data_IF_789070350926
#
_entry.id   IF_789070350926
#
_cell.length_a   1.000
_cell.length_b   1.000
_cell.length_c   1.000
_cell.angle_alpha   90.00
_cell.angle_beta   90.00
_cell.angle_gamma   90.00
#
_symmetry.space_group_name_H-M   'P 1'
#
loop_
_entity.id
_entity.type
_entity.pdbx_description
1 polymer ?
#
# COMPACT_ATOMS: atom_id res chain seq x y z
N UNK A 1 -15.05 13.35 -14.02
CA UNK A 1 -14.53 12.13 -14.03
C UNK A 1 -13.31 11.61 -13.61
N UNK A 2 -13.24 10.69 -12.95
CA UNK A 2 -12.29 10.69 -11.92
C UNK A 2 -11.17 9.70 -12.49
N UNK A 3 -10.01 10.01 -12.62
CA UNK A 3 -8.60 9.45 -12.58
C UNK A 3 -8.66 8.49 -12.12
N UNK A 4 -7.55 7.40 -12.78
CA UNK A 4 -7.35 6.14 -12.28
C UNK A 4 -6.74 6.31 -10.65
N UNK A 5 -5.80 7.72 -11.13
CA UNK A 5 -5.45 7.76 -8.79
C UNK A 5 -6.50 7.56 -8.18
N UNK A 6 -7.26 9.17 -8.09
CA UNK A 6 -8.78 9.01 -7.82
C UNK A 6 -9.09 7.93 -8.00
N UNK A 7 -9.33 7.04 -8.68
CA UNK A 7 -10.57 5.53 -8.51
C UNK A 7 -10.11 4.83 -7.45
N UNK A 8 -8.28 4.38 -7.48
CA UNK A 8 -7.42 3.71 -6.68
C UNK A 8 -7.60 4.22 -5.17
N UNK A 9 -7.22 5.75 -5.18
CA UNK A 9 -7.26 6.07 -3.61
C UNK A 9 -8.34 5.92 -2.61
N UNK A 10 -9.87 6.49 -3.50
CA UNK A 10 -11.32 6.06 -3.05
C UNK A 10 -11.20 4.68 -2.74
N UNK A 11 -11.11 3.44 -3.52
CA UNK A 11 -11.10 1.83 -3.27
C UNK A 11 -10.65 1.93 -2.34
N UNK A 12 -8.91 2.56 -1.60
CA UNK A 12 -8.50 1.86 -0.94
C UNK A 12 -8.83 2.17 0.98
N UNK A 13 -9.01 3.87 0.63
CA UNK A 13 -9.97 4.74 1.90
C UNK A 13 -11.25 3.90 2.11
N UNK A 14 -12.00 3.23 1.55
CA UNK A 14 -13.36 2.57 1.68
C UNK A 14 -13.02 1.04 2.54
N UNK A 15 -11.21 0.63 2.42
CA UNK A 15 -11.16 -0.61 2.88
C UNK A 15 -10.88 -0.36 4.49
N UNK A 16 -9.90 1.23 4.68
CA UNK A 16 -10.27 2.16 6.12
C UNK A 16 -10.28 1.94 6.89
N UNK A 17 -11.61 2.72 5.99
CA UNK A 17 -13.13 2.96 7.02
C UNK A 17 -13.86 1.50 7.62
N UNK A 18 -13.51 0.33 6.76
CA UNK A 18 -14.34 -1.17 7.25
C UNK A 18 -13.18 -1.79 8.18
N UNK A 19 -12.11 -1.27 8.65
CA UNK A 19 -11.36 -1.56 9.21
C UNK A 19 -11.90 -1.14 10.92
N UNK A 20 -11.58 -2.24 11.90
CA UNK A 20 -12.30 -2.48 13.33
C UNK A 20 -10.83 -1.38 13.84
N UNK A 21 -11.82 -0.94 15.29
CA UNK A 21 -11.39 0.32 15.86
C UNK A 21 -9.72 -0.22 16.40
N UNK A 22 -9.42 -1.69 16.37
CA UNK A 22 -7.84 -2.26 16.77
C UNK A 22 -7.22 -2.90 16.09
N UNK A 23 -7.60 -2.30 15.01
CA UNK A 23 -7.14 -3.03 13.58
C UNK A 23 -5.43 -1.52 12.94
N UNK A 24 -4.50 -1.97 12.59
CA UNK A 24 -4.18 -1.37 12.10
C UNK A 24 -4.44 -0.52 10.60
N UNK A 25 -3.68 0.44 10.89
CA UNK A 25 -3.87 1.43 9.36
C UNK A 25 -3.28 1.43 8.41
N UNK A 26 -3.12 1.01 7.23
CA UNK A 26 -1.80 1.24 6.27
C UNK A 26 -2.60 2.78 5.19
N UNK A 27 -1.01 3.58 5.55
CA UNK A 27 -1.76 4.54 4.09
C UNK A 27 -0.33 4.73 3.04
N UNK A 28 -0.46 4.62 1.93
CA UNK A 28 0.47 5.09 0.86
C UNK A 28 0.46 6.36 0.19
N UNK A 29 1.57 6.84 -0.18
CA UNK A 29 1.21 8.30 -0.29
C UNK A 29 0.68 8.42 -2.45
N UNK A 30 0.62 7.26 -2.65
CA UNK A 30 -0.12 7.28 -3.65
C UNK A 30 -0.39 5.76 -3.92
N UNK A 31 -1.85 5.45 -4.04
CA UNK A 31 -2.73 4.32 -4.85
C UNK A 31 -2.19 4.01 -5.99
N UNK A 32 -1.79 4.52 -6.99
CA UNK A 32 -1.32 4.48 -8.37
C UNK A 32 -0.47 4.90 -9.22
N UNK A 33 0.52 4.44 -9.76
CA UNK A 33 1.49 5.08 -10.56
C UNK A 33 1.76 4.33 -11.83
N UNK A 34 2.08 5.72 -12.87
CA UNK A 34 2.91 5.16 -14.05
C UNK A 34 4.35 5.30 -14.14
N UNK A 35 5.18 4.23 -14.94
CA UNK A 35 6.36 4.42 -14.39
C UNK A 35 7.08 3.86 -15.85
N UNK A 36 7.90 4.45 -16.74
CA UNK A 36 8.76 4.18 -17.64
C UNK A 36 9.23 2.74 -17.35
N UNK A 37 9.16 1.94 -18.47
CA UNK A 37 9.81 0.58 -18.34
C UNK A 37 11.12 1.12 -18.22
N UNK A 38 11.96 -0.03 -17.58
CA UNK A 38 13.36 -0.27 -16.58
C UNK A 38 13.83 0.96 -15.81
N UNK A 39 12.53 1.69 -15.03
CA UNK A 39 12.48 2.73 -14.02
C UNK A 39 12.59 1.70 -12.65
N UNK A 40 13.73 2.08 -11.63
CA UNK A 40 13.79 1.47 -10.25
C UNK A 40 13.22 1.97 -9.57
N UNK A 41 12.33 1.31 -8.56
CA UNK A 41 11.26 1.47 -7.80
C UNK A 41 11.59 0.96 -5.91
N UNK A 42 11.86 2.00 -5.20
CA UNK A 42 11.90 1.43 -4.00
C UNK A 42 10.27 1.09 -3.69
N UNK A 43 10.01 -0.02 -3.16
CA UNK A 43 8.64 0.24 -2.49
C UNK A 43 8.48 0.29 -1.27
N UNK A 44 9.01 0.64 -0.49
CA UNK A 44 8.83 1.28 1.22
C UNK A 44 9.20 2.72 0.63
N UNK A 45 9.12 3.50 -0.46
CA UNK A 45 9.49 5.10 -0.38
C UNK A 45 7.63 5.52 -0.55
N UNK A 46 6.64 4.21 -0.88
CA UNK A 46 5.30 5.13 -1.20
C UNK A 46 4.64 4.78 0.19
N UNK A 47 5.27 4.29 1.26
CA UNK A 47 4.34 4.40 2.34
C UNK A 47 4.23 5.61 3.15
N UNK A 48 3.33 6.07 3.47
CA UNK A 48 3.27 7.32 4.17
C UNK A 48 3.13 7.41 5.37
N UNK A 49 2.24 6.30 5.60
CA UNK A 49 2.14 5.61 7.83
C UNK A 49 1.45 4.90 8.01
N UNK A 50 1.76 4.72 8.96
CA UNK A 50 0.77 3.19 9.20
C UNK A 50 0.41 3.80 10.89
N UNK A 51 -1.04 3.61 11.04
CA UNK A 51 -1.50 4.02 12.54
C UNK A 51 -1.60 2.47 13.23
N UNK A 52 -1.65 2.58 14.57
CA UNK A 52 -2.42 2.00 15.77
C UNK A 52 -2.66 2.13 16.80
N UNK A 53 -3.42 1.89 17.58
CA UNK A 53 -3.96 2.24 18.92
C UNK A 53 -2.84 1.92 20.17
N UNK A 54 -2.03 0.89 19.97
CA UNK A 54 -1.11 0.41 20.74
C UNK A 54 0.41 0.48 20.60
N UNK A 55 0.86 -0.33 19.07
CA UNK A 55 2.24 -0.39 18.40
C UNK A 55 2.34 0.94 17.78
N UNK A 56 3.76 1.38 18.23
CA UNK A 56 3.85 2.97 17.92
C UNK A 56 4.48 2.68 16.08
N UNK A 57 4.40 3.72 15.15
CA UNK A 57 4.71 3.54 13.60
C UNK A 57 6.27 3.11 13.70
N UNK A 58 6.86 3.32 14.28
CA UNK A 58 8.39 2.52 14.07
C UNK A 58 8.35 1.27 14.26
N UNK A 59 7.66 0.48 15.21
CA UNK A 59 7.30 -0.97 15.50
C UNK A 59 6.77 -1.81 14.20
N UNK A 60 5.69 -1.22 13.65
CA UNK A 60 4.59 -1.81 12.61
C UNK A 60 6.10 -1.82 11.21
N UNK A 61 6.77 -0.20 11.21
CA UNK A 61 7.50 0.03 9.88
C UNK A 61 8.52 -1.45 10.07
N UNK A 62 8.71 -2.41 10.65
CA UNK A 62 10.05 -3.10 10.92
C UNK A 62 9.30 -4.14 10.51
N UNK A 63 7.41 -4.30 10.44
CA UNK A 63 7.05 -5.83 10.57
C UNK A 63 6.01 -5.37 8.56
N UNK A 64 6.68 -3.97 8.38
CA UNK A 64 5.71 -4.37 6.81
C UNK A 64 5.97 -5.75 5.83
N UNK A 65 4.81 -6.05 5.34
CA UNK A 65 4.67 -7.16 4.66
C UNK A 65 4.19 -6.89 2.95
N UNK A 66 5.43 -6.78 2.15
CA UNK A 66 4.68 -6.84 0.67
C UNK A 66 4.68 -7.83 -0.60
N UNK A 67 3.41 -8.23 -0.81
CA UNK A 67 3.34 -9.27 -1.17
C UNK A 67 3.50 -8.61 -3.15
N UNK A 68 3.40 -9.66 -4.18
CA UNK A 68 3.35 -9.28 -5.00
C UNK A 68 4.71 -8.87 -5.64
N UNK A 69 4.76 -8.78 -7.24
CA UNK A 69 6.16 -8.85 -8.35
C UNK A 69 5.57 -7.86 -9.12
N UNK A 70 6.41 -6.75 -9.42
CA UNK A 70 6.79 -5.87 -10.25
C UNK A 70 7.73 -6.06 -11.36
N UNK A 71 7.75 -6.52 -13.02
CA UNK A 71 9.05 -6.70 -13.50
C UNK A 71 8.76 -5.08 -14.44
N UNK A 72 10.06 -4.66 -13.90
CA UNK A 72 9.81 -2.87 -14.61
C UNK A 72 10.49 -2.91 -16.03
N UNK A 73 10.89 -3.94 -16.67
CA UNK A 73 11.54 -4.46 -17.50
C UNK A 73 10.50 -4.97 -18.93
N UNK A 74 8.76 -5.07 -18.21
CA UNK A 74 7.89 -6.01 -19.50
C UNK A 74 6.71 -4.69 -19.08
N UNK A 75 6.68 -4.05 -19.98
CA UNK A 75 5.34 -3.17 -19.99
C UNK A 75 3.92 -3.97 -19.90
N UNK A 76 3.29 -3.21 -18.79
CA UNK A 76 1.89 -4.24 -18.17
C UNK A 76 1.59 -3.37 -17.06
N UNK A 77 0.49 -3.99 -16.41
CA UNK A 77 0.06 -3.39 -14.96
C UNK A 77 0.24 -4.86 -14.15
N UNK A 78 0.70 -3.88 -12.76
CA UNK A 78 1.08 -4.68 -12.26
C UNK A 78 0.86 -4.16 -10.64
N UNK A 79 0.56 -5.26 -9.30
CA UNK A 79 0.43 -4.55 -8.10
C UNK A 79 0.36 -5.28 -6.91
N UNK A 80 1.02 -4.43 -6.01
CA UNK A 80 1.52 -4.40 -4.37
C UNK A 80 1.09 -4.83 -3.51
N UNK A 81 0.29 -5.27 -2.38
CA UNK A 81 -0.21 -5.60 -1.39
C UNK A 81 0.64 -5.35 -0.69
N UNK A 82 0.66 -3.96 0.60
CA UNK A 82 1.14 -4.06 1.67
C UNK A 82 0.32 -4.18 2.82
N UNK A 83 0.36 -4.71 4.06
CA UNK A 83 0.41 -4.77 5.02
C UNK A 83 1.28 -5.03 6.22
N UNK A 84 0.39 -4.56 7.42
CA UNK A 84 1.21 -4.98 9.17
C UNK A 84 0.31 -6.28 9.73
N UNK A 85 0.84 -6.89 10.47
CA UNK A 85 0.31 -7.42 12.01
C UNK A 85 0.93 -6.88 12.76
N UNK A 86 -0.47 -6.24 14.07
CA UNK A 86 0.29 -5.57 14.95
C UNK A 86 0.85 -6.83 16.39
N UNK A 87 1.15 -6.15 17.70
CA UNK A 87 1.72 -7.57 18.15
C UNK A 87 0.41 -8.16 18.92
N UNK A 88 -1.18 -7.40 18.65
CA UNK A 88 -2.15 -8.31 19.12
C UNK A 88 -2.40 -9.57 18.47
N UNK A 89 -2.12 -9.28 17.11
CA UNK A 89 -2.80 -10.47 15.85
C UNK A 89 -3.71 -9.57 15.32
N UNK A 90 -3.89 -7.96 15.05
CA UNK A 90 -4.70 -7.66 14.23
C UNK A 90 -3.85 -7.18 12.88
N UNK A 91 -4.26 -7.56 11.86
CA UNK A 91 -4.03 -7.43 10.48
C UNK A 91 -4.29 -5.67 10.01
N UNK A 92 -3.62 -4.87 9.01
CA UNK A 92 -3.98 -3.95 8.56
C UNK A 92 -4.92 -3.79 7.77
N UNK A 93 -5.51 -3.32 6.85
CA UNK A 93 -5.81 -3.07 5.52
C UNK A 93 -4.66 -3.24 4.36
N UNK A 94 -5.12 -4.39 3.41
CA UNK A 94 -4.39 -4.52 2.35
C UNK A 94 -3.85 -3.55 1.37
N UNK A 95 -3.21 -2.57 1.79
CA UNK A 95 -3.48 -1.61 0.72
C UNK A 95 -2.29 -2.04 -0.79
N UNK A 96 -2.91 -1.84 -1.69
CA UNK A 96 -3.04 -2.17 -2.86
C UNK A 96 -2.37 -0.72 -3.85
N UNK A 97 -0.90 -0.70 -4.40
CA UNK A 97 -0.53 -0.05 -5.22
C UNK A 97 -0.52 -0.66 -6.57
N UNK A 98 -1.12 0.15 -7.41
CA UNK A 98 -1.39 -0.06 -8.65
C UNK A 98 0.23 0.48 -9.58
N UNK A 99 0.76 -0.41 -9.98
CA UNK A 99 2.11 0.20 -11.13
C UNK A 99 2.10 -0.24 -12.35
N UNK A 100 1.81 0.85 -13.50
CA UNK A 100 1.58 0.38 -14.43
C UNK A 100 3.33 1.03 -14.85
N UNK A 101 3.46 -0.38 -15.86
CA UNK A 101 5.41 0.22 -16.70
C UNK A 101 4.75 0.31 -18.22
N UNK A 102 5.36 1.35 -18.54
CA UNK A 102 4.84 1.98 -20.30
C UNK A 102 6.31 1.25 -20.45
#
# INVERSE_FOLDING_TARGET
EMTEEEKAQEREEEKIDQLNPQDPRFYLNTYYVEIAKGTQIDRLSYVKDIQDDKDSTSDLYRKIQITGTVDVNTPGTYELTYYVVDSNGNASNGAVLTIVVK
#
